data_IF_277770263181
#
_entry.id   IF_277770263181
#
_cell.length_a   1.000
_cell.length_b   1.000
_cell.length_c   1.000
_cell.angle_alpha   90.00
_cell.angle_beta   90.00
_cell.angle_gamma   90.00
#
_symmetry.space_group_name_H-M   'P 1'
#
loop_
_entity.id
_entity.type
_entity.pdbx_description
1 polymer ?
#
# COMPACT_ATOMS: atom_id res chain seq x y z
N UNK A 1 1.70 -28.32 8.39
CA UNK A 1 3.31 -28.42 7.29
C UNK A 1 3.27 -26.94 8.71
N UNK A 2 4.75 -27.14 9.01
CA UNK A 2 5.49 -26.17 9.63
C UNK A 2 5.47 -25.18 9.14
N UNK A 3 5.20 -23.88 9.43
CA UNK A 3 5.59 -22.62 8.60
C UNK A 3 6.75 -22.27 9.57
N UNK A 4 8.01 -21.56 8.72
CA UNK A 4 9.24 -21.12 9.06
C UNK A 4 8.92 -20.15 10.24
N UNK A 5 8.81 -20.44 11.29
CA UNK A 5 9.23 -19.05 12.29
C UNK A 5 10.15 -18.29 12.58
N UNK A 6 10.90 -17.62 12.79
CA UNK A 6 12.14 -16.16 12.52
C UNK A 6 12.62 -16.98 14.27
N UNK A 7 13.59 -16.87 14.45
CA UNK A 7 13.97 -17.16 15.82
C UNK A 7 13.70 -15.85 16.51
N UNK A 8 12.84 -16.53 17.60
CA UNK A 8 12.66 -15.20 18.91
C UNK A 8 11.86 -14.38 18.67
N UNK A 9 10.73 -14.63 17.71
CA UNK A 9 9.30 -14.05 18.19
C UNK A 9 8.46 -14.26 18.65
N UNK A 10 6.83 -13.42 18.91
CA UNK A 10 5.93 -13.86 19.30
C UNK A 10 5.55 -15.00 18.00
N UNK A 11 4.61 -15.93 18.49
CA UNK A 11 3.81 -17.11 17.68
C UNK A 11 3.03 -16.11 17.20
N UNK A 12 2.70 -16.77 16.12
CA UNK A 12 1.84 -16.74 15.43
C UNK A 12 0.08 -17.29 15.58
N UNK A 13 -1.14 -16.40 15.78
CA UNK A 13 -2.56 -17.26 15.61
C UNK A 13 -3.00 -17.47 14.44
N UNK A 14 -3.21 -18.25 14.19
CA UNK A 14 -3.64 -18.35 12.73
C UNK A 14 -5.17 -19.35 12.93
N UNK A 15 -6.30 -18.92 12.24
CA UNK A 15 -7.42 -19.50 12.80
C UNK A 15 -7.67 -20.62 11.61
N UNK A 16 -7.89 -21.58 12.48
CA UNK A 16 -8.02 -23.49 11.44
C UNK A 16 -8.64 -23.52 10.38
N UNK A 17 -9.59 -22.11 9.83
CA UNK A 17 -10.03 -22.26 8.78
C UNK A 17 -9.42 -21.07 7.71
N UNK A 18 -7.96 -20.77 8.22
CA UNK A 18 -7.20 -20.12 7.18
C UNK A 18 -6.45 -20.90 6.32
N UNK A 19 -6.55 -20.71 4.74
CA UNK A 19 -5.46 -21.50 3.80
C UNK A 19 -4.11 -20.62 3.99
N UNK A 20 -3.35 -21.68 4.26
CA UNK A 20 -2.01 -20.86 3.08
C UNK A 20 -1.31 -22.04 3.02
N UNK A 21 -0.86 -21.00 1.27
CA UNK A 21 -0.30 -22.54 0.51
C UNK A 21 1.14 -22.37 1.14
N UNK A 22 1.91 -22.70 -0.02
CA UNK A 22 3.15 -23.03 -0.42
C UNK A 22 3.92 -21.55 -0.40
N UNK A 23 5.01 -21.66 -0.52
CA UNK A 23 5.84 -20.49 -0.66
C UNK A 23 5.42 -19.06 0.19
N UNK A 24 4.41 -19.81 1.45
CA UNK A 24 4.17 -18.54 2.33
C UNK A 24 4.84 -18.43 3.40
N UNK A 25 5.46 -17.72 3.62
CA UNK A 25 6.59 -17.02 4.68
C UNK A 25 5.79 -16.13 5.87
N UNK A 26 5.94 -16.19 7.09
CA UNK A 26 5.20 -15.61 8.06
C UNK A 26 6.33 -15.32 9.00
N UNK A 27 6.44 -13.53 9.79
CA UNK A 27 7.01 -13.05 10.62
C UNK A 27 6.53 -13.95 11.81
N UNK A 28 6.47 -13.19 12.85
CA UNK A 28 6.20 -13.67 14.15
C UNK A 28 4.93 -13.10 15.00
N UNK A 29 3.88 -12.84 15.38
CA UNK A 29 2.79 -12.14 16.26
C UNK A 29 1.82 -12.02 15.54
N UNK A 30 1.66 -12.13 13.77
CA UNK A 30 0.57 -12.45 13.42
C UNK A 30 -0.54 -12.76 13.59
N UNK A 31 -1.95 -12.05 13.72
CA UNK A 31 -3.28 -12.65 13.35
C UNK A 31 -3.62 -12.72 12.39
N UNK A 32 -4.24 -14.26 12.28
CA UNK A 32 -4.80 -14.44 10.70
C UNK A 32 -6.25 -14.93 11.08
N UNK A 33 -7.17 -13.92 10.46
CA UNK A 33 -8.76 -14.53 10.72
C UNK A 33 -9.00 -15.85 9.93
N UNK A 34 -10.06 -16.39 10.01
CA UNK A 34 -11.38 -17.16 9.97
C UNK A 34 -11.36 -17.35 7.94
N UNK A 35 -11.13 -17.79 7.09
CA UNK A 35 -11.87 -18.06 5.82
C UNK A 35 -10.64 -17.22 4.75
N UNK A 36 -9.25 -16.52 5.77
CA UNK A 36 -8.67 -16.18 4.91
C UNK A 36 -7.68 -16.72 4.27
N UNK A 37 -7.10 -16.38 3.14
CA UNK A 37 -6.45 -17.39 2.06
C UNK A 37 -5.16 -16.70 1.40
N UNK A 38 -4.15 -17.34 1.71
CA UNK A 38 -2.60 -16.67 1.43
C UNK A 38 -2.08 -17.86 0.58
N UNK A 39 -2.04 -17.21 -0.54
CA UNK A 39 -0.83 -18.16 -1.98
C UNK A 39 0.04 -17.60 -1.93
N UNK A 40 1.51 -18.18 -2.28
CA UNK A 40 2.49 -18.02 -2.18
C UNK A 40 2.83 -17.71 -3.70
N UNK A 41 4.04 -17.05 -4.23
CA UNK A 41 5.19 -16.60 -3.23
C UNK A 41 4.48 -15.55 -2.17
N UNK A 42 4.58 -15.44 -1.22
CA UNK A 42 4.22 -14.09 -0.22
C UNK A 42 5.38 -14.44 1.34
N UNK A 43 5.99 -13.10 1.26
CA UNK A 43 6.35 -13.05 2.52
C UNK A 43 5.65 -11.95 3.29
N UNK A 44 5.59 -11.79 4.60
CA UNK A 44 4.47 -10.84 5.86
C UNK A 44 5.51 -11.11 6.68
N UNK A 45 5.73 -9.71 7.29
CA UNK A 45 7.12 -9.37 8.43
C UNK A 45 5.91 -9.58 9.90
N UNK A 46 5.87 -8.91 10.45
CA UNK A 46 5.72 -9.03 12.24
C UNK A 46 4.23 -8.38 12.82
N UNK A 47 3.34 -9.20 13.81
CA UNK A 47 2.88 -8.27 14.47
C UNK A 47 1.18 -7.45 13.33
N UNK A 48 1.17 -8.07 11.96
CA UNK A 48 -0.01 -7.97 11.52
C UNK A 48 -1.38 -8.64 11.76
N UNK A 49 -2.22 -8.03 11.65
CA UNK A 49 -3.95 -8.65 12.09
C UNK A 49 -4.59 -8.41 10.91
N UNK A 50 -4.89 -9.99 10.22
CA UNK A 50 -5.50 -10.25 9.23
C UNK A 50 -6.48 -10.24 9.31
N UNK A 51 -7.95 -9.88 8.74
CA UNK A 51 -8.99 -9.92 9.41
C UNK A 51 -9.54 -11.29 8.63
N UNK A 52 -11.00 -11.82 8.63
CA UNK A 52 -11.59 -12.88 8.12
C UNK A 52 -11.82 -12.75 6.68
N UNK A 53 -11.78 -13.70 5.56
CA UNK A 53 -12.24 -13.40 4.32
C UNK A 53 -10.74 -12.34 3.33
N UNK A 54 -9.70 -11.87 3.93
CA UNK A 54 -9.02 -11.52 3.44
C UNK A 54 -8.01 -12.62 1.98
N UNK A 55 -7.63 -11.98 1.18
CA UNK A 55 -6.99 -12.43 -0.27
C UNK A 55 -5.70 -12.06 -0.55
N UNK A 56 -4.85 -12.24 -0.42
CA UNK A 56 -3.74 -12.30 -0.50
C UNK A 56 -2.32 -13.19 -1.74
N UNK A 57 -1.99 -12.88 -2.26
CA UNK A 57 -1.14 -13.78 -3.18
C UNK A 57 -1.92 -14.30 -4.23
N UNK A 58 -2.90 -13.64 -4.64
CA UNK A 58 -4.27 -14.57 -5.94
C UNK A 58 -3.23 -14.19 -7.03
N UNK A 59 -3.40 -14.36 -8.33
CA UNK A 59 -3.07 -14.29 -9.41
C UNK A 59 -3.02 -12.71 -9.71
N UNK A 60 -2.08 -12.48 -10.16
CA UNK A 60 -2.59 -10.86 -10.96
C UNK A 60 -3.70 -10.50 -11.49
N UNK A 61 -4.39 -9.78 -12.18
CA UNK A 61 -5.22 -9.30 -12.55
C UNK A 61 -5.13 -8.94 -14.24
N UNK A 62 -4.22 -9.52 -14.62
CA UNK A 62 -3.57 -9.11 -16.29
C UNK A 62 -4.02 -10.60 -16.54
N UNK A 63 -5.27 -9.89 -18.02
CA UNK A 63 -5.42 -10.25 -18.96
C UNK A 63 -4.55 -11.58 -19.66
N UNK A 64 -2.95 -11.49 -20.00
CA UNK A 64 -1.74 -11.83 -20.38
C UNK A 64 -1.19 -13.36 -19.29
N UNK A 65 -1.55 -12.89 -17.84
CA UNK A 65 -1.43 -13.84 -17.06
C UNK A 65 -1.37 -14.92 -16.82
N UNK A 66 -0.76 -15.93 -16.09
CA UNK A 66 -1.19 -17.17 -16.07
C UNK A 66 -2.03 -17.04 -14.68
N UNK A 67 -3.20 -18.11 -15.12
CA UNK A 67 -4.18 -18.76 -13.99
C UNK A 67 -4.16 -19.62 -13.48
N UNK A 68 -3.38 -20.66 -12.47
CA UNK A 68 -2.87 -21.74 -11.97
C UNK A 68 -4.38 -22.31 -12.28
N UNK A 69 -4.37 -23.54 -12.93
CA UNK A 69 -5.86 -24.66 -13.19
C UNK A 69 -5.64 -25.45 -11.71
N UNK A 70 -5.00 -25.20 -11.05
CA UNK A 70 -5.66 -25.88 -9.41
C UNK A 70 -4.59 -25.00 -8.23
N UNK A 71 -5.08 -24.81 -7.12
CA UNK A 71 -4.42 -23.95 -6.32
C UNK A 71 -2.92 -24.04 -5.68
N UNK A 72 -3.27 -25.53 -6.27
CA UNK A 72 -1.66 -26.35 -5.62
C UNK A 72 -0.76 -25.96 -6.66
N UNK A 73 -0.80 -25.21 -7.88
CA UNK A 73 0.04 -25.29 -8.54
C UNK A 73 0.82 -23.91 -8.69
N UNK A 74 0.10 -23.01 -7.29
CA UNK A 74 0.87 -21.80 -7.29
C UNK A 74 2.45 -21.62 -7.00
N UNK A 75 3.32 -20.26 -7.68
CA UNK A 75 4.71 -20.23 -7.94
C UNK A 75 5.08 -20.49 -6.89
N UNK A 76 6.63 -20.95 -6.42
CA UNK A 76 7.17 -20.74 -5.00
C UNK A 76 8.21 -20.12 -5.58
N UNK A 77 8.54 -19.45 -4.67
CA UNK A 77 10.60 -18.42 -4.63
C UNK A 77 10.09 -17.42 -3.74
N UNK A 78 11.22 -16.43 -3.79
CA UNK A 78 11.36 -15.73 -3.16
C UNK A 78 10.57 -14.45 -3.98
N UNK A 79 9.63 -13.41 -3.51
CA UNK A 79 8.84 -12.41 -3.83
C UNK A 79 9.43 -11.16 -4.13
N UNK A 80 10.50 -11.26 -3.39
CA UNK A 80 11.41 -9.72 -4.09
C UNK A 80 12.70 -10.22 -4.92
N UNK A 81 12.70 -11.62 -4.75
CA UNK A 81 14.19 -11.46 -5.71
C UNK A 81 13.14 -12.30 -7.47
N UNK A 82 12.15 -12.35 -7.22
CA UNK A 82 11.86 -13.59 -8.34
C UNK A 82 10.59 -12.38 -9.49
N UNK A 83 10.63 -11.02 -8.69
CA UNK A 83 9.46 -10.44 -9.21
C UNK A 83 8.07 -10.62 -9.48
N UNK A 84 7.60 -11.79 -8.66
CA UNK A 84 6.27 -12.07 -8.73
C UNK A 84 5.60 -12.21 -7.01
N UNK A 85 4.53 -12.15 -7.14
CA UNK A 85 4.16 -12.38 -5.50
C UNK A 85 4.17 -11.27 -5.09
N UNK A 86 4.04 -11.28 -3.46
CA UNK A 86 3.65 -10.21 -2.58
C UNK A 86 4.92 -9.84 -1.29
N UNK A 87 5.27 -8.70 -1.17
CA UNK A 87 5.51 -8.25 -0.03
C UNK A 87 4.96 -7.21 1.22
N UNK A 88 4.56 -8.06 2.05
CA UNK A 88 3.72 -7.14 3.27
C UNK A 88 5.19 -7.10 4.66
N UNK A 89 5.00 -5.62 4.89
CA UNK A 89 5.53 -5.54 6.03
C UNK A 89 5.51 -5.62 7.47
N UNK A 90 5.19 -4.71 8.37
CA UNK A 90 4.99 -5.16 9.71
C UNK A 90 3.60 -3.97 10.09
N UNK A 91 2.93 -4.80 11.38
CA UNK A 91 2.19 -4.06 11.98
C UNK A 91 1.23 -3.32 11.28
N UNK A 92 1.03 -3.85 10.44
CA UNK A 92 -0.84 -3.55 9.47
C UNK A 92 -1.72 -4.07 10.02
N UNK A 93 -2.71 -3.51 9.36
CA UNK A 93 -4.40 -3.79 10.07
C UNK A 93 -4.91 -3.94 8.86
N UNK A 94 -5.24 -5.68 8.29
CA UNK A 94 -5.68 -5.64 7.12
C UNK A 94 -7.62 -5.82 6.96
N UNK A 95 -8.14 -5.44 7.13
CA UNK A 95 -9.74 -5.65 7.47
C UNK A 95 -10.40 -6.84 6.47
N UNK A 96 -11.58 -7.61 6.92
CA UNK A 96 -12.06 -7.93 6.35
C UNK A 96 -12.40 -8.05 4.22
N UNK A 97 -12.51 -8.67 4.03
CA UNK A 97 -12.81 -8.78 2.45
C UNK A 97 -11.73 -8.06 1.66
N UNK A 98 -10.82 -7.53 2.07
CA UNK A 98 -9.55 -6.34 1.58
C UNK A 98 -8.65 -7.69 0.67
N UNK A 99 -8.41 -7.57 -1.02
CA UNK A 99 -7.16 -8.25 -1.53
C UNK A 99 -6.03 -7.59 -1.87
N UNK A 100 -4.56 -8.80 -1.93
CA UNK A 100 -3.50 -8.22 -2.14
C UNK A 100 -3.17 -8.78 -3.32
N UNK A 101 -3.10 -8.76 -4.46
CA UNK A 101 -2.72 -9.45 -5.95
C UNK A 101 -1.20 -9.31 -5.53
N UNK A 102 -0.54 -11.13 -6.16
CA UNK A 102 0.35 -11.13 -6.85
C UNK A 102 1.07 -10.13 -8.09
N UNK A 103 2.37 -9.59 -7.94
CA UNK A 103 2.90 -8.49 -9.15
C UNK A 103 3.30 -10.15 -10.33
N UNK A 104 3.23 -8.75 -11.34
CA UNK A 104 3.13 -9.85 -12.86
C UNK A 104 4.90 -9.62 -13.16
N UNK A 105 5.40 -8.76 -12.77
CA UNK A 105 6.75 -8.48 -13.18
C UNK A 105 7.83 -7.99 -12.26
N UNK A 106 7.01 -7.49 -11.05
CA UNK A 106 7.84 -7.06 -9.61
C UNK A 106 6.89 -7.60 -8.51
N UNK A 107 7.00 -8.09 -7.63
CA UNK A 107 6.34 -8.49 -6.46
C UNK A 107 5.25 -6.85 -5.93
N UNK A 108 4.03 -7.03 -6.04
CA UNK A 108 2.93 -6.28 -4.84
C UNK A 108 3.52 -5.92 -3.04
N UNK A 109 3.76 -4.45 -3.46
CA UNK A 109 3.96 -4.44 -1.66
C UNK A 109 3.28 -3.69 -1.57
N UNK A 110 3.28 -4.02 0.30
CA UNK A 110 2.41 -3.14 1.46
C UNK A 110 3.56 -2.73 2.70
N UNK A 111 3.60 -1.57 2.96
CA UNK A 111 4.49 -1.20 3.66
C UNK A 111 4.15 -1.89 4.96
N UNK A 112 5.01 -0.98 6.47
CA UNK A 112 4.31 -0.97 7.78
C UNK A 112 3.67 -0.04 8.06
N UNK A 113 2.55 -0.43 9.42
CA UNK A 113 1.59 0.02 9.71
C UNK A 113 0.51 0.61 8.93
N UNK A 114 0.29 0.17 7.73
CA UNK A 114 -1.03 0.19 6.96
C UNK A 114 -1.93 0.16 7.52
N UNK A 115 -3.46 0.60 7.28
CA UNK A 115 -4.74 0.33 7.43
C UNK A 115 -5.47 0.39 6.04
N UNK A 116 -5.59 -1.06 5.66
CA UNK A 116 -6.35 -1.42 4.51
C UNK A 116 -7.77 -1.76 5.16
N UNK A 117 -8.90 -1.15 5.08
CA UNK A 117 -9.94 -1.54 5.44
C UNK A 117 -11.13 -1.98 4.86
N UNK A 118 -12.47 -2.29 5.27
CA UNK A 118 -13.08 -3.53 4.51
C UNK A 118 -13.62 -3.61 3.67
N UNK A 119 -13.20 -4.33 2.17
CA UNK A 119 -12.92 -4.04 0.69
C UNK A 119 -12.08 -4.04 0.16
N UNK A 120 -10.97 -3.14 0.49
CA UNK A 120 -10.24 -2.63 -0.33
C UNK A 120 -9.08 -3.27 -1.20
N UNK A 121 -8.92 -2.51 -2.41
CA UNK A 121 -8.09 -3.74 -2.85
C UNK A 121 -7.18 -3.05 -4.03
N UNK A 122 -5.63 -3.91 -3.59
CA UNK A 122 -4.51 -3.32 -4.39
C UNK A 122 -4.03 -4.67 -5.39
N UNK A 123 -3.96 -3.89 -6.66
CA UNK A 123 -3.63 -4.37 -7.94
C UNK A 123 -2.24 -5.09 -7.92
N UNK A 124 -1.78 -5.88 -8.60
CA UNK A 124 -0.47 -6.47 -9.18
C UNK A 124 0.30 -5.31 -9.28
N UNK A 125 1.71 -5.64 -9.17
CA UNK A 125 2.65 -4.71 -8.96
C UNK A 125 2.70 -3.05 -9.20
N UNK A 126 1.42 -3.24 -7.64
CA UNK A 126 1.13 -2.09 -6.88
C UNK A 126 2.39 -1.54 -5.64
N UNK A 127 2.79 -0.59 -5.64
CA UNK A 127 3.51 0.15 -4.65
C UNK A 127 2.80 0.43 -3.23
N UNK A 128 2.43 0.33 -2.27
CA UNK A 128 2.64 0.88 -1.03
C UNK A 128 3.13 1.25 -0.12
N UNK A 129 3.75 2.57 0.45
CA UNK A 129 4.29 2.66 1.40
C UNK A 129 3.89 2.79 2.55
N UNK A 130 4.49 3.07 3.76
CA UNK A 130 4.27 3.20 5.29
C UNK A 130 3.21 3.76 5.83
N UNK A 131 2.02 3.56 6.55
CA UNK A 131 1.65 4.61 7.30
C UNK A 131 0.85 4.65 6.54
N UNK A 132 -0.15 4.20 5.03
CA UNK A 132 -0.99 4.36 4.65
C UNK A 132 -2.63 3.93 4.93
N UNK A 133 -3.41 4.57 4.82
CA UNK A 133 -4.65 4.49 4.95
C UNK A 133 -5.47 3.72 3.33
N UNK A 134 -5.83 2.87 3.91
CA UNK A 134 -6.87 2.55 2.05
C UNK A 134 -8.10 2.73 3.17
N UNK A 135 -8.72 3.29 2.76
CA UNK A 135 -11.04 3.46 3.84
C UNK A 135 -11.37 2.16 2.59
N UNK A 136 -13.15 2.19 3.51
CA UNK A 136 -13.16 1.15 2.69
C UNK A 136 -13.32 1.57 1.13
N UNK A 137 -13.49 -0.01 0.40
CA UNK A 137 -13.74 -0.08 -0.82
C UNK A 137 -12.78 0.72 -2.20
N UNK A 138 -11.62 1.31 -1.23
CA UNK A 138 -10.71 1.95 -2.29
C UNK A 138 -9.95 1.04 -3.11
N UNK A 139 -10.37 0.59 -4.37
CA UNK A 139 -9.53 0.10 -5.28
C UNK A 139 -8.37 0.84 -6.13
N UNK A 140 -7.28 0.18 -6.06
CA UNK A 140 -6.00 0.39 -6.92
C UNK A 140 -5.53 -0.37 -7.63
N UNK A 141 -5.92 0.00 -8.80
CA UNK A 141 -5.35 -0.73 -9.88
C UNK A 141 -3.84 -1.24 -10.43
N UNK A 142 -3.42 -2.12 -11.01
CA UNK A 142 -2.03 -2.51 -10.97
C UNK A 142 -1.10 -1.45 -11.60
N UNK A 143 0.20 -1.78 -10.59
CA UNK A 143 1.29 -0.90 -11.21
C UNK A 143 1.25 0.84 -10.39
N UNK A 144 0.30 0.49 -9.65
CA UNK A 144 -0.39 1.87 -8.65
C UNK A 144 1.02 1.85 -7.80
N UNK A 145 0.89 3.59 -7.51
CA UNK A 145 2.58 4.04 -6.70
C UNK A 145 1.71 4.73 -5.52
N UNK A 146 1.83 4.55 -4.66
CA UNK A 146 1.16 4.74 -3.25
C UNK A 146 1.59 5.11 -2.07
N UNK A 147 2.50 6.78 -1.96
CA UNK A 147 3.57 6.96 -1.14
C UNK A 147 3.04 6.73 0.50
N UNK A 148 4.07 6.76 0.97
CA UNK A 148 4.28 6.86 2.63
C UNK A 148 2.81 7.52 3.39
N UNK A 149 2.22 7.48 4.36
CA UNK A 149 1.09 8.41 4.73
C UNK A 149 0.16 8.90 4.23
N UNK A 150 -0.30 8.74 2.85
CA UNK A 150 -1.23 8.95 2.18
C UNK A 150 -2.53 8.55 2.92
N UNK A 151 -3.75 8.98 2.62
CA UNK A 151 -4.96 8.64 3.07
C UNK A 151 -6.16 9.13 1.63
N UNK A 152 -6.65 7.80 1.80
CA UNK A 152 -7.18 7.18 0.09
C UNK A 152 -9.14 6.94 0.91
N UNK A 153 -9.63 8.33 0.63
CA UNK A 153 -11.40 8.00 1.28
C UNK A 153 -12.22 6.91 0.63
N UNK A 154 -13.12 6.61 1.49
CA UNK A 154 -14.27 5.58 1.25
C UNK A 154 -14.38 5.66 -0.66
N UNK A 155 -14.63 4.59 -1.24
CA UNK A 155 -14.38 4.03 -2.61
C UNK A 155 -13.98 5.16 -3.55
N UNK A 156 -12.63 5.45 -3.03
CA UNK A 156 -11.80 5.85 -3.98
C UNK A 156 -11.67 4.82 -5.16
N UNK A 157 -11.40 5.12 -6.39
CA UNK A 157 -10.42 4.43 -7.25
C UNK A 157 -9.79 4.91 -7.96
N UNK A 158 -8.36 4.26 -8.13
CA UNK A 158 -7.15 4.75 -8.95
C UNK A 158 -7.01 4.03 -9.85
N UNK A 159 -6.76 5.13 -11.31
CA UNK A 159 -6.48 4.17 -12.46
C UNK A 159 -4.78 3.57 -12.56
N UNK A 160 -4.85 2.29 -13.03
CA UNK A 160 -3.54 1.46 -13.55
C UNK A 160 -2.24 2.72 -13.84
N UNK A 161 -1.15 2.24 -13.23
CA UNK A 161 0.12 3.42 -12.95
C UNK A 161 -0.03 4.95 -12.39
N UNK A 162 -1.22 4.82 -11.41
CA UNK A 162 -1.72 6.37 -11.17
C UNK A 162 -0.04 6.81 -9.52
N UNK A 163 -0.13 7.45 -9.47
CA UNK A 163 0.74 7.56 -8.51
C UNK A 163 0.29 8.72 -7.39
N UNK A 164 0.32 8.43 -6.22
CA UNK A 164 -0.16 8.86 -4.98
C UNK A 164 0.79 9.31 -4.10
N UNK A 165 0.88 10.85 -4.15
CA UNK A 165 2.20 11.66 -3.47
C UNK A 165 1.84 11.22 -1.86
N UNK A 166 3.27 11.25 -1.01
CA UNK A 166 3.01 11.51 0.14
C UNK A 166 2.22 12.11 1.02
N UNK A 167 1.40 11.87 1.63
CA UNK A 167 0.60 12.49 2.99
C UNK A 167 -0.58 13.28 2.22
N UNK A 168 -0.46 12.32 1.16
CA UNK A 168 -1.77 13.13 0.16
C UNK A 168 -3.31 12.49 0.64
N UNK A 169 -4.29 13.42 0.92
CA UNK A 169 -5.47 13.11 1.07
C UNK A 169 -6.68 13.32 -0.12
N UNK A 170 -7.11 11.98 -0.32
CA UNK A 170 -7.76 11.88 -1.44
C UNK A 170 -9.08 11.56 -1.01
N UNK A 171 -9.94 12.43 -0.93
CA UNK A 171 -11.59 12.22 -0.59
C UNK A 171 -12.24 11.11 -1.47
N UNK A 172 -13.49 10.71 -0.48
CA UNK A 172 -14.21 9.92 -0.38
C UNK A 172 -15.15 10.26 -2.23
N UNK A 173 -15.17 8.76 -2.73
CA UNK A 173 -15.67 8.60 -3.88
C UNK A 173 -14.82 9.48 -5.24
N UNK A 174 -13.71 9.35 -5.02
CA UNK A 174 -12.70 10.26 -6.10
C UNK A 174 -12.38 9.24 -7.37
N UNK A 175 -12.03 9.47 -8.38
CA UNK A 175 -11.45 8.78 -9.16
C UNK A 175 -10.61 9.66 -10.08
N UNK A 176 -9.24 8.90 -9.32
CA UNK A 176 -7.77 9.42 -9.53
C UNK A 176 -7.38 8.74 -10.73
N UNK A 177 -6.85 9.66 -11.95
CA UNK A 177 -6.58 8.93 -13.81
C UNK A 177 -5.04 9.05 -13.36
N UNK A 178 -4.50 9.55 -12.37
CA UNK A 178 -3.38 10.17 -12.49
C UNK A 178 -2.30 10.46 -11.55
N UNK A 179 -1.60 11.39 -11.21
CA UNK A 179 -1.07 11.62 -10.27
C UNK A 179 -1.63 12.55 -9.25
N UNK A 180 -1.23 12.19 -7.89
CA UNK A 180 -1.79 13.02 -6.94
C UNK A 180 -0.56 13.78 -6.29
N UNK A 181 -0.37 15.08 -6.03
CA UNK A 181 0.46 15.79 -5.56
C UNK A 181 0.57 15.46 -4.03
N UNK A 182 2.12 15.47 -3.62
CA UNK A 182 2.30 15.32 -2.30
C UNK A 182 1.42 16.40 -1.43
N UNK A 183 1.31 16.13 -0.13
CA UNK A 183 0.44 16.85 0.63
C UNK A 183 -0.95 17.77 0.47
N UNK A 184 -1.56 17.25 -1.05
CA UNK A 184 -3.10 17.92 -1.30
C UNK A 184 -3.94 16.88 -1.02
N UNK A 185 -5.12 18.01 -0.94
CA UNK A 185 -6.00 17.34 -0.98
C UNK A 185 -6.83 16.63 -2.61
N UNK A 186 -6.87 15.94 -3.31
CA UNK A 186 -7.82 15.92 -4.30
C UNK A 186 -9.12 15.15 -4.25
N UNK A 187 -10.08 15.51 -4.90
CA UNK A 187 -11.45 15.44 -4.77
C UNK A 187 -11.81 15.44 -5.54
N UNK A 188 -13.38 14.29 -6.02
CA UNK A 188 -13.79 14.52 -7.07
C UNK A 188 -13.38 13.25 -8.46
N UNK A 189 -14.65 13.23 -9.44
CA UNK A 189 -14.75 12.78 -10.78
C UNK A 189 -15.07 13.18 -11.61
N UNK A 190 -13.30 13.52 -13.05
CA UNK A 190 -12.09 13.18 -12.37
C UNK A 190 -11.69 14.08 -11.05
N UNK A 191 -10.63 13.54 -10.40
CA UNK A 191 -10.15 13.95 -9.34
C UNK A 191 -9.43 14.88 -9.50
N UNK A 192 -9.02 16.66 -8.54
CA UNK A 192 -8.53 17.27 -8.96
C UNK A 192 -8.13 17.27 -7.82
N UNK A 193 -7.02 18.43 -7.43
CA UNK A 193 -6.74 18.96 -6.16
C UNK A 193 -7.65 20.22 -6.21
N UNK A 194 -7.89 20.41 -4.61
CA UNK A 194 -8.52 21.23 -4.46
C UNK A 194 -8.31 22.09 -3.03
N UNK A 195 -6.71 22.11 -2.77
CA UNK A 195 -5.71 22.60 -1.25
C UNK A 195 -4.88 21.80 -1.13
N UNK A 196 -4.47 22.40 -0.02
CA UNK A 196 -2.89 21.39 0.75
C UNK A 196 -3.66 20.94 2.14
N UNK A 197 -3.51 19.15 2.30
CA UNK A 197 -3.61 18.77 3.43
C UNK A 197 -2.70 19.03 4.79
N UNK A 198 -3.37 20.61 5.21
CA UNK A 198 -2.36 20.94 6.55
C UNK A 198 -2.93 20.60 7.41
N UNK A 199 -4.17 19.52 7.89
CA UNK A 199 -4.40 18.48 8.83
C UNK A 199 -3.02 17.42 8.10
N UNK A 200 -2.88 16.88 7.68
CA UNK A 200 -1.38 15.74 7.16
C UNK A 200 -0.19 16.44 7.97
N UNK A 201 -0.07 17.54 7.86
CA UNK A 201 0.98 17.79 7.89
C UNK A 201 1.27 18.40 9.44
N UNK A 202 0.12 19.11 9.86
CA UNK A 202 0.02 19.32 11.66
C UNK A 202 0.24 18.19 12.29
N UNK A 203 -0.41 16.86 11.73
CA UNK A 203 -0.25 15.37 12.65
C UNK A 203 1.54 14.89 12.41
N UNK A 204 1.97 15.31 11.90
CA UNK A 204 3.48 15.05 11.51
C UNK A 204 4.33 15.89 12.36
N UNK A 205 3.60 17.08 13.16
CA UNK A 205 4.63 17.62 14.35
C UNK A 205 5.07 18.92 13.55
N UNK A 206 4.88 19.25 12.17
CA UNK A 206 5.27 20.44 11.51
C UNK A 206 5.10 22.26 12.45
N UNK A 207 5.37 22.84 12.62
CA UNK A 207 4.77 24.18 12.80
C UNK A 207 4.37 24.95 12.08
N UNK A 208 3.68 25.64 12.26
CA UNK A 208 2.86 27.09 11.29
C UNK A 208 3.81 27.56 10.64
N UNK A 209 4.90 27.84 10.75
CA UNK A 209 6.02 28.56 9.59
C UNK A 209 6.43 27.40 8.59
N UNK A 210 6.64 26.13 9.02
CA UNK A 210 7.29 25.24 8.33
C UNK A 210 6.39 24.66 7.13
N UNK A 211 4.75 24.98 7.70
CA UNK A 211 4.07 24.43 6.45
C UNK A 211 3.85 25.25 6.03
N UNK A 212 3.73 26.63 6.05
CA UNK A 212 3.99 28.43 5.60
C UNK A 212 5.17 28.20 4.23
N UNK A 213 5.95 27.81 4.78
CA UNK A 213 7.19 27.80 3.88
C UNK A 213 6.76 26.30 2.68
N UNK A 214 6.48 25.03 3.26
CA UNK A 214 6.38 24.30 2.61
C UNK A 214 4.62 24.17 1.39
N UNK A 215 4.07 24.83 1.65
CA UNK A 215 2.76 25.58 0.84
C UNK A 215 3.37 25.66 -0.72
N UNK A 216 3.67 26.49 -0.78
CA UNK A 216 4.08 27.06 -2.56
C UNK A 216 4.29 25.99 -2.96
N UNK A 217 5.39 25.01 -2.86
CA UNK A 217 5.85 23.70 -3.39
C UNK A 217 4.84 22.51 -3.66
N UNK A 218 4.31 22.50 -2.46
CA UNK A 218 2.81 21.48 -2.72
C UNK A 218 1.38 21.91 -3.20
N UNK A 219 1.77 23.41 -4.10
CA UNK A 219 0.68 24.07 -4.66
C UNK A 219 1.34 24.05 -6.45
N UNK A 220 2.48 23.17 -6.38
CA UNK A 220 3.95 24.00 -7.42
C UNK A 220 3.88 24.72 -8.40
N UNK A 221 3.74 25.84 -7.19
CA UNK A 221 4.59 27.56 -7.61
C UNK A 221 5.67 28.02 -7.05
N UNK A 222 6.48 27.09 -6.69
CA UNK A 222 7.73 27.59 -5.71
C UNK A 222 8.35 26.13 -5.60
N UNK A 223 9.76 26.15 -5.21
CA UNK A 223 10.60 24.95 -5.32
C UNK A 223 11.02 23.98 -3.75
N UNK A 224 10.99 23.05 -3.14
CA UNK A 224 11.33 22.85 -1.92
C UNK A 224 12.24 23.53 -0.97
N UNK A 225 11.81 24.07 0.18
CA UNK A 225 12.60 24.18 0.96
C UNK A 225 13.73 23.30 1.53
N UNK A 226 14.53 24.12 1.10
CA UNK A 226 16.09 23.30 1.49
C UNK A 226 16.05 22.92 2.81
N UNK A 227 16.11 23.33 3.83
CA UNK A 227 16.13 22.94 5.13
C UNK A 227 14.64 23.61 6.01
N UNK A 228 14.53 23.35 7.62
CA UNK A 228 13.06 23.00 8.80
C UNK A 228 12.66 22.05 8.22
N UNK A 229 12.45 21.04 7.68
CA UNK A 229 11.95 20.00 7.48
C UNK A 229 12.60 18.21 8.57
N UNK A 230 11.33 17.97 9.25
CA UNK A 230 11.80 16.73 10.03
C UNK A 230 13.11 15.85 9.24
N UNK A 231 13.94 15.57 8.94
CA UNK A 231 14.81 14.22 8.54
C UNK A 231 13.85 12.91 7.73
N UNK A 232 12.86 12.82 8.79
CA UNK A 232 12.13 11.32 7.83
C UNK A 232 11.28 12.23 7.03
N UNK A 233 10.49 12.98 6.92
CA UNK A 233 10.00 14.38 6.04
C UNK A 233 10.94 14.88 4.75
N UNK A 234 11.91 15.11 5.20
CA UNK A 234 12.57 15.70 3.76
C UNK A 234 13.15 14.28 3.27
N UNK A 235 13.67 13.35 3.83
CA UNK A 235 13.71 12.49 2.99
C UNK A 235 12.64 11.58 2.16
N UNK A 236 11.33 11.89 2.47
CA UNK A 236 9.91 11.56 1.61
C UNK A 236 10.09 11.89 0.55
N UNK A 237 9.73 13.66 0.87
CA UNK A 237 9.40 14.87 -0.05
C UNK A 237 10.53 14.59 -1.17
N UNK A 238 11.85 14.98 -0.53
CA UNK A 238 13.30 14.65 -1.71
C UNK A 238 13.35 13.37 -2.66
N UNK A 239 12.90 11.95 -2.00
CA UNK A 239 12.72 11.32 -3.13
C UNK A 239 10.83 11.35 -3.90
N UNK A 240 10.43 12.27 -3.18
CA UNK A 240 8.90 12.07 -4.09
C UNK A 240 9.32 13.22 -5.36
N UNK A 241 9.79 14.48 -5.48
CA UNK A 241 10.26 15.27 -5.93
C UNK A 241 11.45 14.75 -6.89
N UNK A 242 12.26 13.85 -6.57
CA UNK A 242 13.42 13.40 -7.93
C UNK A 242 12.78 12.17 -8.65
N UNK A 243 11.32 11.92 -8.45
CA UNK A 243 10.66 10.97 -8.97
C UNK A 243 10.82 11.07 -10.37
N UNK A 244 10.82 10.00 -11.28
CA UNK A 244 10.84 10.42 -12.66
C UNK A 244 9.33 10.52 -13.18
N UNK A 245 9.42 12.02 -13.78
CA UNK A 245 8.23 12.49 -13.92
C UNK A 245 7.98 11.39 -15.43
N UNK A 246 6.51 11.16 -15.95
CA UNK A 246 6.05 10.62 -16.97
C UNK A 246 5.93 11.56 -17.61
N UNK A 247 6.59 11.72 -19.20
CA UNK A 247 6.39 12.65 -20.22
C UNK A 247 4.90 11.81 -20.72
N UNK A 248 3.95 13.04 -20.88
CA UNK A 248 2.94 12.64 -21.19
C UNK A 248 2.84 12.71 -22.97
#
# INVERSE_FOLDING_TARGET
MSHAQADGSAPNRIHPTAVLGEGVELGGGNVIGPYTVIVGPVRIGDGNWIGPHVTIGTPGEDRGGPHPVAWEDAPTGDPALDGHGVVIGSRNRIREYAGVHQGTWRASTLGDDCYLLRGSHIGHDAVVGDHVTLACNVLLGGHTHVWSHANLGMGTVVHQGARIGPGAMVGMGSAVRREVGAFTITVGNPARASGVNLVGLSRRGLDEATVEALTPWVKGKGDLPDDGLPDDLSTLVKAWDARPREEH
#
